data_IF_303689197676
#
_entry.id   IF_303689197676
#
_cell.length_a   1.000
_cell.length_b   1.000
_cell.length_c   1.000
_cell.angle_alpha   90.00
_cell.angle_beta   90.00
_cell.angle_gamma   90.00
#
_symmetry.space_group_name_H-M   'P 1'
#
loop_
_entity.id
_entity.type
_entity.pdbx_description
1 polymer ?
#
# COMPACT_ATOMS: atom_id res chain seq x y z
N UNK A 1 -18.83 -29.26 -0.31
CA UNK A 1 -17.68 -28.95 -0.19
C UNK A 1 -17.53 -27.66 -1.43
N UNK A 2 -17.84 -27.61 -2.62
CA UNK A 2 -17.13 -26.73 -3.14
C UNK A 2 -18.05 -24.95 -2.80
N UNK A 3 -19.67 -25.66 -2.45
CA UNK A 3 -20.17 -24.08 -2.32
C UNK A 3 -19.48 -23.77 -0.68
N UNK A 4 -19.00 -24.67 0.24
CA UNK A 4 -18.74 -23.68 1.54
C UNK A 4 -16.99 -23.02 1.15
N UNK A 5 -16.20 -23.84 0.26
CA UNK A 5 -14.94 -23.47 0.08
C UNK A 5 -15.39 -22.02 -0.81
N UNK A 6 -16.18 -21.75 -1.83
CA UNK A 6 -16.91 -20.50 -2.62
C UNK A 6 -17.16 -19.22 -1.27
N UNK A 7 -18.10 -19.69 0.03
CA UNK A 7 -18.81 -18.90 1.07
C UNK A 7 -17.42 -18.58 1.59
N UNK A 8 -16.09 -18.88 2.04
CA UNK A 8 -15.38 -18.74 2.92
C UNK A 8 -14.11 -18.08 2.02
N UNK A 9 -14.04 -18.46 0.85
CA UNK A 9 -12.95 -17.31 0.22
C UNK A 9 -13.62 -15.82 0.06
N UNK A 10 -15.03 -16.02 -0.25
CA UNK A 10 -15.85 -14.51 -0.05
C UNK A 10 -16.01 -13.91 0.96
N UNK A 11 -16.10 -14.53 2.30
CA UNK A 11 -15.78 -13.98 3.40
C UNK A 11 -14.29 -13.44 3.96
N UNK A 12 -13.59 -13.84 3.40
CA UNK A 12 -12.49 -13.97 3.18
C UNK A 12 -12.09 -12.80 2.89
N UNK A 13 -12.51 -12.42 1.76
CA UNK A 13 -11.99 -11.19 1.01
C UNK A 13 -12.97 -10.26 0.93
N UNK A 14 -13.89 -10.11 1.99
CA UNK A 14 -15.17 -8.99 2.25
C UNK A 14 -14.18 -8.34 4.10
N UNK A 15 -13.43 -9.68 4.41
CA UNK A 15 -13.23 -9.24 5.61
C UNK A 15 -11.73 -8.29 5.24
N UNK A 16 -10.51 -8.52 4.09
CA UNK A 16 -9.25 -7.92 3.97
C UNK A 16 -10.19 -6.87 3.59
N UNK A 17 -10.80 -6.48 2.55
CA UNK A 17 -11.06 -5.48 2.28
C UNK A 17 -11.82 -4.37 3.39
N UNK A 18 -12.29 -5.02 4.80
CA UNK A 18 -13.07 -4.35 5.80
C UNK A 18 -12.20 -3.77 6.66
N UNK A 19 -10.92 -4.46 7.04
CA UNK A 19 -9.95 -4.02 7.54
C UNK A 19 -9.01 -2.88 7.00
N UNK A 20 -8.47 -3.56 5.21
CA UNK A 20 -8.23 -2.23 4.57
C UNK A 20 -8.90 -0.75 5.14
N UNK A 21 -10.57 -0.40 4.85
CA UNK A 21 -11.08 0.50 5.29
C UNK A 21 -11.04 0.77 6.35
N UNK A 22 -11.13 -0.05 7.60
CA UNK A 22 -10.46 -0.10 8.52
C UNK A 22 -9.39 1.07 9.00
N UNK A 23 -8.74 0.59 8.68
CA UNK A 23 -6.88 0.98 9.20
C UNK A 23 -6.54 2.63 7.76
N UNK A 24 -7.84 2.78 6.88
CA UNK A 24 -7.67 3.57 5.82
C UNK A 24 -8.70 4.57 6.79
N UNK A 25 -9.49 4.61 7.56
CA UNK A 25 -10.35 5.87 8.02
C UNK A 25 -9.14 6.50 9.11
N UNK A 26 -8.09 5.83 9.86
CA UNK A 26 -6.99 6.60 10.81
C UNK A 26 -6.01 7.65 10.20
N UNK A 27 -6.11 7.47 8.91
CA UNK A 27 -5.34 8.51 8.25
C UNK A 27 -5.72 10.16 8.17
N UNK A 28 -4.54 10.79 8.30
CA UNK A 28 -4.65 12.37 8.65
C UNK A 28 -4.42 12.70 7.61
N UNK A 29 -5.40 14.15 7.03
CA UNK A 29 -5.06 14.63 6.05
C UNK A 29 -3.81 15.26 5.45
N UNK A 30 -2.90 15.93 6.33
CA UNK A 30 -1.57 15.88 6.55
C UNK A 30 -0.46 14.97 6.23
N UNK A 31 -1.28 14.02 6.29
CA UNK A 31 0.21 12.42 5.58
C UNK A 31 0.57 13.21 4.29
N UNK A 32 1.29 12.12 3.47
CA UNK A 32 1.66 12.14 2.08
C UNK A 32 0.34 11.10 1.83
N UNK A 33 -0.16 11.64 0.51
CA UNK A 33 -1.06 10.85 -0.24
C UNK A 33 -0.82 9.20 0.00
N UNK A 34 -1.74 8.32 0.27
CA UNK A 34 -1.36 6.71 0.50
C UNK A 34 -1.63 6.34 -0.96
N UNK A 35 -0.86 5.73 -1.05
CA UNK A 35 -0.88 4.91 -2.78
C UNK A 35 -1.32 3.52 -2.32
N UNK A 36 -2.68 3.66 -2.62
CA UNK A 36 -3.58 2.05 -2.42
C UNK A 36 -3.43 1.19 -3.12
N UNK A 37 -3.17 -0.03 -2.76
CA UNK A 37 -2.33 -1.47 -3.60
C UNK A 37 -4.47 -1.14 -4.14
N UNK A 38 -3.24 -2.26 -5.12
CA UNK A 38 -5.52 -2.92 -6.17
C UNK A 38 -5.76 -3.70 -5.43
N UNK A 39 -5.22 -4.82 -4.50
CA UNK A 39 -5.53 -6.27 -3.88
C UNK A 39 -5.11 -5.58 -2.30
N UNK A 40 -6.35 -5.46 -1.61
CA UNK A 40 -6.04 -5.78 -0.09
C UNK A 40 -5.12 -6.42 0.64
N UNK A 41 -4.67 -5.67 1.50
CA UNK A 41 -4.24 -6.45 2.98
C UNK A 41 -2.63 -6.87 2.85
N UNK A 42 -2.21 -7.49 1.40
CA UNK A 42 -0.84 -7.83 1.21
C UNK A 42 -0.27 -7.76 -0.32
N UNK A 43 -0.95 -8.53 -0.94
CA UNK A 43 -1.08 -9.31 -2.60
C UNK A 43 0.05 -8.52 -3.08
N UNK A 44 -0.14 -7.27 -3.45
CA UNK A 44 0.10 -6.44 -4.59
C UNK A 44 1.72 -5.72 -4.20
N UNK A 45 1.63 -5.70 -2.85
CA UNK A 45 2.77 -4.45 -2.61
C UNK A 45 4.10 -6.04 -2.23
N UNK A 46 3.89 -6.45 -1.33
CA UNK A 46 4.80 -8.02 -1.75
C UNK A 46 5.46 -8.57 -2.82
N UNK A 47 4.41 -9.00 -3.68
CA UNK A 47 4.92 -9.49 -4.85
C UNK A 47 5.69 -8.47 -5.43
N UNK A 48 4.93 -7.36 -5.67
CA UNK A 48 5.41 -6.44 -6.40
C UNK A 48 6.85 -5.94 -6.38
N UNK A 49 6.87 -5.67 -5.02
CA UNK A 49 8.49 -5.73 -4.28
C UNK A 49 9.32 -6.82 -4.46
N UNK A 50 8.96 -8.20 -4.47
CA UNK A 50 9.93 -9.00 -4.89
C UNK A 50 10.25 -9.29 -6.16
N UNK A 51 8.95 -8.87 -7.18
CA UNK A 51 9.39 -9.20 -8.56
C UNK A 51 9.82 -7.99 -9.25
N UNK A 52 10.29 -6.89 -8.77
CA UNK A 52 10.58 -5.30 -9.25
C UNK A 52 11.46 -5.06 -8.31
N UNK A 53 11.21 -5.59 -7.09
CA UNK A 53 13.05 -4.66 -6.18
C UNK A 53 12.22 -3.25 -5.55
N UNK A 54 13.02 -2.53 -5.36
CA UNK A 54 12.97 -1.26 -5.18
C UNK A 54 12.52 -0.35 -6.10
N UNK A 55 12.43 -1.07 -7.23
CA UNK A 55 12.17 0.31 -8.58
C UNK A 55 10.47 0.22 -8.23
N UNK A 56 9.44 -0.93 -7.85
CA UNK A 56 8.45 -0.86 -7.17
C UNK A 56 7.91 0.33 -6.42
N UNK A 57 8.50 0.69 -5.62
CA UNK A 57 8.64 2.19 -5.14
C UNK A 57 8.14 3.10 -5.89
N UNK A 58 9.48 3.52 -6.81
CA UNK A 58 9.41 4.38 -7.91
C UNK A 58 8.13 4.01 -8.83
N UNK A 59 7.94 3.01 -9.67
CA UNK A 59 6.96 3.10 -10.34
C UNK A 59 5.09 3.35 -10.09
N UNK A 60 4.82 3.06 -8.57
CA UNK A 60 3.67 3.61 -8.37
C UNK A 60 3.95 4.97 -7.77
N UNK A 61 5.40 5.70 -8.05
CA UNK A 61 5.26 6.96 -8.12
C UNK A 61 4.63 7.76 -9.50
N UNK A 62 4.63 7.54 -10.59
CA UNK A 62 4.09 7.56 -11.99
C UNK A 62 2.25 7.67 -11.75
N UNK A 63 1.70 7.05 -10.66
CA UNK A 63 0.17 7.40 -10.26
C UNK A 63 -0.17 8.26 -9.40
N UNK A 64 0.66 8.87 -8.71
CA UNK A 64 0.87 10.46 -7.81
C UNK A 64 1.76 11.35 -8.09
N UNK A 65 1.12 12.85 -8.39
CA UNK A 65 1.76 13.84 -8.88
C UNK A 65 2.80 14.85 -7.60
N UNK A 66 2.93 13.52 -6.69
CA UNK A 66 3.50 14.15 -5.57
C UNK A 66 4.38 13.35 -5.10
N UNK A 67 6.25 14.81 -4.31
CA UNK A 67 7.11 14.48 -3.94
C UNK A 67 7.59 13.60 -3.13
N UNK A 68 6.28 13.24 -2.03
CA UNK A 68 6.79 12.03 -1.57
C UNK A 68 5.25 11.13 -1.35
N UNK A 69 4.75 9.85 -0.83
CA UNK A 69 3.92 9.19 -0.94
C UNK A 69 3.76 7.66 -0.19
N UNK A 70 2.91 7.51 0.59
CA UNK A 70 2.82 6.52 1.87
C UNK A 70 2.53 5.30 1.05
N UNK A 71 3.35 3.97 1.19
CA UNK A 71 3.06 3.06 0.97
C UNK A 71 2.68 1.89 2.37
N UNK A 72 1.17 1.67 2.63
CA UNK A 72 0.40 1.38 3.42
C UNK A 72 0.89 0.13 3.45
N UNK A 73 1.66 -1.31 4.23
CA UNK A 73 1.90 -3.06 4.58
C UNK A 73 1.37 -3.23 5.42
N UNK A 74 -0.38 -3.47 5.71
CA UNK A 74 -0.81 -3.61 6.80
C UNK A 74 -0.98 -2.62 7.73
N UNK A 75 -0.19 -2.75 8.53
CA UNK A 75 -0.32 -1.20 9.56
C UNK A 75 1.00 -0.72 9.71
N UNK A 76 1.89 -1.28 9.03
CA UNK A 76 3.24 -0.33 9.05
C UNK A 76 2.79 0.89 7.68
N UNK A 77 3.38 2.15 7.81
CA UNK A 77 3.33 3.01 7.11
C UNK A 77 4.39 3.32 6.50
N UNK A 78 5.19 3.04 5.39
CA UNK A 78 6.32 3.30 4.38
C UNK A 78 6.23 4.78 3.90
N UNK A 79 7.38 5.41 3.93
CA UNK A 79 7.15 6.81 3.08
C UNK A 79 8.18 6.54 2.09
N UNK A 80 7.37 6.56 1.31
CA UNK A 80 8.56 6.87 0.10
C UNK A 80 9.29 8.57 -0.42
N UNK A 81 10.28 8.84 -0.33
CA UNK A 81 10.39 9.97 -1.22
C UNK A 81 10.64 9.45 -2.30
N UNK A 82 10.29 9.99 -3.45
CA UNK A 82 10.58 10.06 -4.90
C UNK A 82 11.72 11.55 -5.43
N UNK A 83 11.38 12.48 -4.75
CA UNK A 83 12.20 13.53 -5.09
C UNK A 83 13.85 13.49 -3.94
N UNK A 84 14.66 14.19 -5.78
CA UNK A 84 16.02 13.66 -4.89
C UNK A 84 16.03 15.37 -4.06
N UNK A 85 15.17 16.08 -4.16
CA UNK A 85 16.07 16.90 -3.38
C UNK A 85 15.84 16.89 -1.98
N UNK A 86 14.90 16.05 -1.30
CA UNK A 86 14.69 15.64 0.21
C UNK A 86 15.87 14.55 0.56
N UNK A 87 16.20 13.51 -0.41
CA UNK A 87 17.51 12.90 -0.05
C UNK A 87 18.50 13.26 1.16
N UNK A 88 18.78 14.43 1.04
CA UNK A 88 19.62 14.90 1.90
C UNK A 88 19.03 15.66 3.18
N UNK A 89 17.99 15.70 3.11
CA UNK A 89 16.99 15.74 4.46
C UNK A 89 16.63 14.61 5.63
N UNK A 90 17.11 13.28 4.63
CA UNK A 90 16.10 11.86 5.16
C UNK A 90 17.52 11.07 5.41
N UNK A 91 18.46 11.17 4.54
CA UNK A 91 20.06 10.54 4.88
C UNK A 91 20.76 11.43 5.68
N UNK A 92 20.65 11.01 6.94
CA UNK A 92 22.15 11.67 8.12
C UNK A 92 23.01 10.83 7.98
#
# INVERSE_FOLDING_TARGET
>A
MIRELVSGAVALIILAYTIEYMLSMGDDPREPPVVRPRIPVVGQHILGIMRGGPTYYSDRSNSTSAEMHTLRIFIYKIYVSTSNRLLPMIQK
#
